data_IF_613658709296
#
_entry.id   IF_613658709296
#
_cell.length_a   1.000
_cell.length_b   1.000
_cell.length_c   1.000
_cell.angle_alpha   90.00
_cell.angle_beta   90.00
_cell.angle_gamma   90.00
#
_symmetry.space_group_name_H-M   'P 1'
#
loop_
_entity.id
_entity.type
_entity.pdbx_description
1 polymer ?
#
# COMPACT_ATOMS: atom_id res chain seq x y z
N UNK A 1 -14.54 1.72 -4.67
CA UNK A 1 -14.77 2.85 -4.25
C UNK A 1 -13.68 3.18 -3.50
N UNK A 2 -12.98 2.50 -2.66
CA UNK A 2 -12.08 2.40 -1.74
C UNK A 2 -10.94 3.47 -1.94
N UNK A 3 -10.45 3.59 -3.69
CA UNK A 3 -9.25 4.55 -3.80
C UNK A 3 -9.16 6.19 -3.53
N UNK A 4 -10.28 6.38 -3.21
CA UNK A 4 -10.45 7.74 -3.24
C UNK A 4 -10.15 8.45 -1.90
N UNK A 5 -10.56 7.73 -0.79
CA UNK A 5 -10.10 7.81 0.45
C UNK A 5 -8.65 8.26 0.37
N UNK A 6 -7.51 7.44 -0.11
CA UNK A 6 -6.13 7.44 0.15
C UNK A 6 -5.65 8.23 -0.46
N UNK A 7 -6.28 9.19 -1.40
CA UNK A 7 -5.84 9.88 -2.39
C UNK A 7 -5.99 11.55 -1.88
N UNK A 8 -7.37 11.65 -1.12
CA UNK A 8 -7.16 12.53 -0.42
C UNK A 8 -6.86 12.96 1.18
N UNK A 9 -6.51 11.87 1.24
CA UNK A 9 -5.58 11.81 2.47
C UNK A 9 -4.42 12.07 2.76
N UNK A 10 -3.90 11.77 1.43
CA UNK A 10 -1.96 12.05 0.75
C UNK A 10 -2.26 13.93 0.29
N UNK A 11 -3.68 14.23 0.12
CA UNK A 11 -3.58 15.58 -0.30
C UNK A 11 -3.78 16.23 0.64
N UNK A 12 -4.19 16.36 1.67
CA UNK A 12 -4.84 17.05 3.01
C UNK A 12 -2.85 17.09 3.46
N UNK A 13 -2.88 15.59 3.43
CA UNK A 13 -1.26 16.00 4.07
C UNK A 13 -0.33 16.57 4.01
N UNK A 14 -0.12 16.32 2.34
CA UNK A 14 0.33 17.69 1.96
C UNK A 14 0.11 18.63 1.88
N UNK A 15 -1.37 19.50 2.03
CA UNK A 15 -1.75 21.07 2.06
C UNK A 15 -1.23 21.44 3.56
N UNK A 16 -1.50 20.27 4.26
CA UNK A 16 -1.23 20.30 5.99
C UNK A 16 0.57 21.18 6.12
N UNK A 17 1.44 20.24 5.32
CA UNK A 17 2.83 20.30 5.11
C UNK A 17 3.08 21.68 4.37
N UNK A 18 2.04 22.21 3.63
CA UNK A 18 2.41 23.02 2.74
C UNK A 18 2.17 24.61 3.54
N UNK A 19 0.94 24.81 4.35
CA UNK A 19 0.31 25.61 5.23
C UNK A 19 1.36 25.52 5.92
N UNK A 20 1.85 24.61 6.98
CA UNK A 20 3.29 24.67 7.88
C UNK A 20 4.52 24.23 7.26
N UNK A 21 5.05 24.67 6.39
CA UNK A 21 6.56 24.13 6.10
C UNK A 21 7.38 23.70 7.57
N UNK A 22 7.33 23.79 8.33
CA UNK A 22 8.38 23.61 9.94
C UNK A 22 7.84 21.75 9.90
N UNK A 23 6.62 21.10 9.30
CA UNK A 23 6.43 19.91 9.50
C UNK A 23 7.59 19.29 7.99
N UNK A 24 7.61 19.99 7.32
CA UNK A 24 8.92 19.38 6.32
C UNK A 24 10.26 19.54 6.94
N UNK A 25 10.17 20.02 8.06
CA UNK A 25 11.44 20.20 8.76
C UNK A 25 11.97 19.19 9.53
N UNK A 26 10.58 17.78 9.77
CA UNK A 26 10.80 16.94 10.73
C UNK A 26 10.89 15.82 10.22
N UNK A 27 12.08 14.99 10.29
CA UNK A 27 12.17 13.80 9.76
C UNK A 27 11.26 12.50 9.75
N UNK A 28 10.48 12.88 10.64
CA UNK A 28 9.28 11.68 10.77
C UNK A 28 8.32 11.78 9.87
N UNK A 29 8.01 13.19 9.84
CA UNK A 29 6.34 13.95 8.43
C UNK A 29 7.49 12.95 7.17
N UNK A 30 8.27 13.02 7.07
CA UNK A 30 9.18 13.38 5.35
C UNK A 30 9.01 11.60 5.29
N UNK A 31 9.69 10.60 6.44
CA UNK A 31 10.14 9.67 6.53
C UNK A 31 7.98 8.68 6.11
N UNK A 32 7.51 9.25 7.09
CA UNK A 32 6.01 9.15 6.53
C UNK A 32 5.07 9.04 5.42
N UNK A 33 5.47 10.34 5.05
CA UNK A 33 4.91 10.62 3.86
C UNK A 33 5.68 9.28 2.22
N UNK A 34 6.97 9.14 2.77
CA UNK A 34 7.86 8.16 1.65
C UNK A 34 7.02 6.75 2.08
N UNK A 35 6.75 6.58 3.36
CA UNK A 35 6.61 4.91 3.38
C UNK A 35 4.90 4.74 2.76
N UNK A 36 4.19 6.04 3.58
CA UNK A 36 3.15 5.80 2.67
C UNK A 36 3.06 5.71 0.99
N UNK A 37 3.34 6.12 0.05
CA UNK A 37 3.60 6.43 -1.13
C UNK A 37 4.39 5.01 -1.63
N UNK A 38 5.33 4.32 -0.89
CA UNK A 38 5.81 3.17 -0.66
C UNK A 38 4.93 1.84 -0.76
N UNK A 39 4.03 1.98 0.60
CA UNK A 39 2.75 1.13 0.69
C UNK A 39 1.67 1.25 -0.30
N UNK A 40 1.73 2.16 -0.91
CA UNK A 40 0.09 2.54 -1.82
C UNK A 40 0.84 2.11 -3.28
N UNK A 41 1.82 1.90 -3.33
CA UNK A 41 2.40 1.26 -4.89
C UNK A 41 2.64 -0.25 -4.69
N UNK A 42 2.77 -0.22 -3.52
CA UNK A 42 2.81 -2.03 -3.35
C UNK A 42 1.42 -2.62 -3.79
N UNK A 43 0.49 -1.94 -3.22
CA UNK A 43 -0.78 -2.14 -2.31
C UNK A 43 -1.64 -2.34 -3.91
N UNK A 44 -1.60 -0.82 -4.60
CA UNK A 44 -2.38 -0.75 -5.83
C UNK A 44 -1.35 -1.41 -7.13
N UNK A 45 -0.27 -0.68 -7.12
CA UNK A 45 0.79 -1.07 -8.74
C UNK A 45 0.93 -2.66 -8.18
N UNK A 46 0.94 -3.03 -7.51
CA UNK A 46 1.94 -4.65 -7.20
C UNK A 46 1.27 -5.66 -6.96
N UNK A 47 0.08 -5.47 -6.34
CA UNK A 47 -0.97 -6.83 -5.83
C UNK A 47 -2.03 -6.13 -7.28
N UNK A 48 -2.66 -5.22 -7.87
CA UNK A 48 -3.68 -5.21 -8.44
C UNK A 48 -3.44 -5.61 -9.84
N UNK A 49 -1.87 -5.56 -10.47
CA UNK A 49 -1.64 -6.24 -11.71
C UNK A 49 -1.50 -7.52 -11.64
N UNK A 50 -0.98 -8.69 -10.43
CA UNK A 50 -1.64 -9.50 -10.31
C UNK A 50 -2.54 -10.28 -9.69
N UNK A 51 -3.79 -9.62 -9.48
CA UNK A 51 -4.66 -9.89 -8.78
C UNK A 51 -5.53 -10.35 -10.51
N UNK A 52 -5.33 -9.05 -11.26
CA UNK A 52 -5.88 -9.19 -12.53
C UNK A 52 -5.91 -10.31 -13.45
N UNK A 53 -3.99 -10.88 -13.32
CA UNK A 53 -3.63 -11.77 -13.66
C UNK A 53 -4.46 -13.23 -13.36
N UNK A 54 -4.36 -13.24 -11.64
CA UNK A 54 -5.30 -14.29 -11.50
C UNK A 54 -6.61 -14.51 -11.76
N UNK A 55 -7.58 -13.32 -11.70
CA UNK A 55 -8.48 -13.34 -12.85
C UNK A 55 -8.66 -13.77 -14.05
N UNK A 56 -8.01 -13.08 -15.34
CA UNK A 56 -7.31 -13.63 -15.91
C UNK A 56 -7.15 -15.48 -16.21
N UNK A 57 -6.39 -15.83 -15.37
CA UNK A 57 -6.34 -17.10 -15.13
C UNK A 57 -7.20 -17.95 -14.78
N UNK A 58 -8.29 -17.62 -14.23
CA UNK A 58 -9.58 -17.91 -13.48
C UNK A 58 -10.77 -18.19 -14.49
N UNK A 59 -10.65 -17.25 -15.09
CA UNK A 59 -11.88 -16.97 -16.61
C UNK A 59 -11.69 -17.70 -17.51
N UNK A 60 -10.37 -18.02 -17.71
CA UNK A 60 -9.83 -19.15 -18.69
C UNK A 60 -10.02 -20.72 -18.49
N UNK A 61 -10.55 -20.64 -16.70
CA UNK A 61 -10.41 -22.39 -16.08
C UNK A 61 -11.97 -22.64 -16.20
N UNK A 62 -12.03 -23.85 -16.90
CA UNK A 62 -13.37 -24.34 -16.50
C UNK A 62 -13.42 -25.85 -15.58
N UNK A 63 -12.31 -25.62 -14.78
CA UNK A 63 -12.22 -27.16 -14.00
C UNK A 63 -12.27 -26.16 -12.23
N UNK A 64 -12.91 -27.57 -11.58
CA UNK A 64 -12.61 -26.83 -10.27
C UNK A 64 -11.65 -27.14 -9.29
N UNK A 65 -10.90 -27.22 -10.12
CA UNK A 65 -9.78 -26.64 -9.15
C UNK A 65 -8.77 -25.71 -9.47
N UNK A 66 -8.91 -24.93 -8.43
CA UNK A 66 -7.56 -23.69 -8.68
C UNK A 66 -6.53 -24.23 -9.28
N UNK A 67 -5.99 -23.52 -10.45
CA UNK A 67 -4.45 -23.57 -11.35
C UNK A 67 -3.62 -23.51 -9.89
N UNK A 68 -1.92 -24.35 -10.17
CA UNK A 68 -1.66 -24.02 -9.55
C UNK A 68 -0.33 -22.47 -9.69
N UNK A 69 -0.57 -22.18 -10.77
CA UNK A 69 -0.12 -20.76 -10.81
C UNK A 69 -1.35 -20.03 -10.41
N UNK A 70 -2.26 -19.74 -10.10
CA UNK A 70 -3.22 -18.61 -9.71
C UNK A 70 -3.12 -19.05 -7.95
N UNK A 71 -2.46 -20.26 -7.41
CA UNK A 71 -2.30 -20.19 -5.88
C UNK A 71 -0.92 -19.96 -5.69
N UNK A 72 0.00 -19.49 -6.76
CA UNK A 72 1.66 -19.07 -6.38
C UNK A 72 1.70 -17.77 -6.40
N UNK A 73 0.37 -17.06 -7.25
CA UNK A 73 0.35 -15.48 -7.54
C UNK A 73 -0.69 -14.91 -6.13
N UNK A 74 -1.62 -15.91 -5.80
CA UNK A 74 -2.09 -15.53 -4.44
C UNK A 74 -0.90 -15.32 -3.64
N UNK A 75 -0.38 -16.43 -3.03
CA UNK A 75 0.72 -16.68 -2.07
C UNK A 75 1.62 -15.48 -2.12
N UNK A 76 2.03 -14.43 -3.15
CA UNK A 76 2.67 -13.26 -3.35
C UNK A 76 1.99 -12.33 -3.28
N UNK A 77 0.23 -12.17 -3.59
CA UNK A 77 -0.29 -11.20 -3.06
C UNK A 77 -0.51 -10.90 -1.67
N UNK A 78 -0.80 -11.87 -0.74
CA UNK A 78 -1.15 -12.22 0.49
C UNK A 78 0.34 -11.10 1.41
N UNK A 79 1.76 -12.16 0.74
CA UNK A 79 2.78 -11.81 1.33
C UNK A 79 3.23 -10.26 0.86
N UNK A 80 2.97 -9.61 -0.20
CA UNK A 80 2.36 -7.90 -0.16
C UNK A 80 1.89 -7.44 0.80
N UNK A 81 0.65 -8.26 1.01
CA UNK A 81 -0.10 -7.65 1.91
C UNK A 81 0.34 -7.25 2.88
N UNK A 82 0.89 -8.43 3.88
CA UNK A 82 1.32 -8.77 5.01
C UNK A 82 2.84 -7.84 5.28
N UNK A 83 3.68 -7.29 4.07
CA UNK A 83 4.15 -5.82 3.78
C UNK A 83 3.43 -4.67 4.37
N UNK A 84 2.40 -4.32 3.46
CA UNK A 84 2.09 -3.37 3.33
C UNK A 84 1.14 -3.26 4.73
N UNK A 85 0.50 -4.03 5.78
CA UNK A 85 0.21 -4.13 6.72
C UNK A 85 1.33 -3.84 8.10
N UNK A 86 2.80 -4.39 8.15
CA UNK A 86 4.13 -4.03 8.69
C UNK A 86 4.49 -2.61 8.35
N UNK A 87 4.14 -1.91 7.06
CA UNK A 87 4.84 -1.14 7.11
C UNK A 87 3.39 0.06 7.73
N UNK A 88 2.38 -0.31 7.76
CA UNK A 88 1.39 0.65 8.53
C UNK A 88 1.74 0.47 9.58
N UNK A 89 2.37 -0.51 10.58
CA UNK A 89 2.71 -0.92 12.05
C UNK A 89 4.04 0.38 11.83
N UNK A 90 5.16 0.20 11.24
CA UNK A 90 5.95 0.64 11.48
C UNK A 90 5.70 2.32 11.30
N UNK A 91 4.94 2.58 10.25
CA UNK A 91 4.45 4.22 10.44
C UNK A 91 3.53 4.52 11.95
N UNK A 92 2.88 4.06 12.26
CA UNK A 92 1.89 4.14 13.24
C UNK A 92 3.12 4.40 14.84
N UNK A 93 4.13 3.29 14.87
CA UNK A 93 5.28 3.56 15.67
C UNK A 93 5.93 4.38 15.67
N UNK A 94 6.33 4.73 13.81
CA UNK A 94 7.28 6.17 13.89
C UNK A 94 6.35 7.26 14.27
N UNK A 95 4.98 7.45 14.15
CA UNK A 95 4.02 8.89 14.64
C UNK A 95 4.12 8.83 16.12
N UNK A 96 4.32 7.65 16.74
CA UNK A 96 3.80 7.50 18.04
C UNK A 96 4.95 8.14 18.59
N UNK A 97 6.58 7.98 18.40
CA UNK A 97 7.21 8.19 18.92
C UNK A 97 8.07 9.35 18.63
N UNK A 98 7.49 9.68 17.93
CA UNK A 98 8.52 11.01 17.13
C UNK A 98 9.50 11.11 17.45
N UNK A 99 10.16 10.24 17.14
CA UNK A 99 12.09 10.39 17.55
C UNK A 99 12.50 11.60 17.58
N UNK A 100 11.73 12.54 16.95
CA UNK A 100 13.37 14.03 15.88
C UNK A 100 12.04 15.09 15.82
#
# INVERSE_FOLDING_TARGET
>A
MAKVGSIILILSGLIMGALNTSLFTQGWYIASIVLYVIAHYLAVGYTGKRVKKVSEILDGYKGSDIPADAAALNKQIAAAGMTASLIAVVMIVLMSVKPF
#
